data_IF_737823200960
#
_entry.id   IF_737823200960
#
_cell.length_a   1.000
_cell.length_b   1.000
_cell.length_c   1.000
_cell.angle_alpha   90.00
_cell.angle_beta   90.00
_cell.angle_gamma   90.00
#
_symmetry.space_group_name_H-M   'P 1'
#
loop_
_entity.id
_entity.type
_entity.pdbx_description
1 polymer ?
#
# COMPACT_ATOMS: atom_id res chain seq x y z
N UNK A 1 20.69 -21.09 29.19
CA UNK A 1 20.08 -20.16 29.00
C UNK A 1 19.90 -19.68 27.82
N UNK A 2 18.70 -20.47 27.62
CA UNK A 2 18.20 -20.52 26.18
C UNK A 2 17.26 -18.42 25.73
N UNK A 3 17.78 -18.31 25.00
CA UNK A 3 17.28 -16.41 24.89
C UNK A 3 16.18 -17.34 23.28
N UNK A 4 15.07 -17.80 23.13
CA UNK A 4 14.25 -18.11 22.85
C UNK A 4 13.68 -16.55 21.87
N UNK A 5 14.12 -16.17 20.96
CA UNK A 5 13.73 -15.43 19.73
C UNK A 5 12.77 -16.12 19.07
N UNK A 6 11.64 -15.79 19.78
CA UNK A 6 10.46 -16.08 18.78
C UNK A 6 10.32 -15.31 17.62
N UNK A 7 10.93 -15.87 16.72
CA UNK A 7 10.80 -15.77 15.14
C UNK A 7 9.37 -15.58 14.76
N UNK A 8 8.57 -14.69 14.24
CA UNK A 8 7.34 -14.92 13.56
C UNK A 8 7.33 -16.26 12.83
N UNK A 9 6.62 -17.17 12.92
CA UNK A 9 6.34 -18.68 12.40
C UNK A 9 5.77 -18.16 10.95
N UNK A 10 6.39 -17.97 10.04
CA UNK A 10 5.91 -18.04 8.52
C UNK A 10 5.80 -19.19 7.70
N UNK A 11 4.68 -19.95 8.00
CA UNK A 11 4.87 -20.87 7.22
C UNK A 11 4.99 -20.87 5.94
N UNK A 12 5.45 -21.50 5.19
CA UNK A 12 6.11 -21.30 3.63
C UNK A 12 4.52 -22.01 2.85
N UNK A 13 3.75 -21.25 2.62
CA UNK A 13 2.08 -21.46 1.96
C UNK A 13 2.65 -21.98 0.38
N UNK A 14 3.13 -23.27 -0.40
CA UNK A 14 3.16 -23.80 -1.32
C UNK A 14 3.67 -22.85 -2.33
N UNK A 15 5.15 -23.54 -2.75
CA UNK A 15 5.90 -22.69 -3.99
C UNK A 15 4.44 -22.77 -5.16
N UNK A 16 4.93 -21.43 -5.93
CA UNK A 16 4.09 -21.11 -6.85
C UNK A 16 4.65 -22.38 -8.36
N UNK A 17 3.80 -23.23 -8.21
CA UNK A 17 3.95 -23.64 -9.68
C UNK A 17 4.00 -22.88 -10.91
N UNK A 18 4.99 -22.69 -11.50
CA UNK A 18 5.25 -21.92 -12.73
C UNK A 18 4.10 -22.57 -14.09
N UNK A 19 3.07 -21.88 -14.58
CA UNK A 19 2.83 -21.83 -15.29
C UNK A 19 3.47 -21.73 -16.24
N UNK A 20 3.68 -22.87 -17.43
CA UNK A 20 4.25 -22.86 -18.44
C UNK A 20 3.42 -21.64 -19.41
N UNK A 21 5.04 -20.61 -20.31
CA UNK A 21 4.50 -19.66 -20.90
C UNK A 21 3.87 -20.08 -22.05
N UNK A 22 2.78 -19.76 -22.42
CA UNK A 22 2.08 -20.34 -23.82
C UNK A 22 2.75 -19.21 -24.55
N UNK A 23 3.36 -18.56 -25.50
CA UNK A 23 3.79 -18.62 -26.64
C UNK A 23 2.61 -17.75 -26.98
N UNK A 24 2.32 -16.39 -27.02
CA UNK A 24 1.53 -15.60 -27.28
C UNK A 24 1.33 -14.80 -28.68
N UNK A 25 0.79 -15.48 -29.49
CA UNK A 25 0.68 -14.62 -30.87
C UNK A 25 0.92 -12.87 -30.43
N UNK A 26 1.37 -12.55 -31.34
CA UNK A 26 1.43 -10.92 -31.43
C UNK A 26 0.28 -10.33 -31.49
N UNK A 27 0.05 -9.39 -30.56
CA UNK A 27 -1.41 -8.61 -30.68
C UNK A 27 -0.64 -7.01 -31.07
N UNK A 28 -1.43 -6.46 -31.62
CA UNK A 28 -1.32 -5.41 -32.30
C UNK A 28 -0.40 -4.27 -31.58
N UNK A 29 0.15 -3.32 -31.58
CA UNK A 29 0.91 -2.59 -30.96
C UNK A 29 -0.07 -1.85 -29.75
N UNK A 30 -0.80 -1.96 -29.08
CA UNK A 30 -1.45 -0.88 -27.69
C UNK A 30 -0.90 0.07 -27.43
N UNK A 31 -0.80 0.89 -28.25
CA UNK A 31 0.33 2.21 -26.92
C UNK A 31 0.33 2.19 -25.80
N UNK A 32 1.43 2.29 -25.28
CA UNK A 32 1.59 1.75 -23.77
C UNK A 32 1.04 3.37 -23.21
N UNK A 33 -0.20 3.62 -22.76
CA UNK A 33 -0.63 4.78 -21.61
C UNK A 33 0.18 4.64 -20.61
N UNK A 34 1.22 5.74 -20.50
CA UNK A 34 2.12 5.78 -19.24
C UNK A 34 1.30 6.56 -17.96
N UNK A 35 1.45 6.19 -17.05
CA UNK A 35 1.23 7.69 -15.92
C UNK A 35 1.29 8.82 -16.12
N UNK A 36 2.46 8.81 -16.85
CA UNK A 36 2.44 10.52 -17.09
C UNK A 36 1.33 10.75 -18.23
N UNK A 37 0.74 9.99 -19.02
CA UNK A 37 0.06 10.47 -20.01
C UNK A 37 -1.99 10.32 -18.98
N UNK A 38 -1.50 9.64 -17.91
CA UNK A 38 -2.79 9.91 -16.71
C UNK A 38 -3.03 11.46 -16.02
N UNK A 39 -1.94 11.33 -15.70
CA UNK A 39 -1.62 12.87 -15.21
C UNK A 39 -2.42 13.84 -15.23
N UNK A 40 -2.56 14.37 -16.68
CA UNK A 40 -3.23 15.40 -16.43
C UNK A 40 -4.92 15.64 -16.86
N UNK A 41 -5.34 14.26 -16.66
CA UNK A 41 -6.44 13.37 -16.69
C UNK A 41 -7.19 13.41 -15.26
N UNK A 42 -6.01 13.11 -14.48
CA UNK A 42 -6.04 12.98 -13.13
C UNK A 42 -6.27 14.04 -12.21
N UNK A 43 -5.70 14.97 -12.87
CA UNK A 43 -5.66 16.57 -12.20
C UNK A 43 -6.95 17.30 -12.32
N UNK A 44 -7.87 17.18 -13.42
CA UNK A 44 -9.53 17.54 -13.29
C UNK A 44 -10.08 16.88 -12.73
N UNK A 45 -10.15 15.85 -12.11
CA UNK A 45 -11.20 14.55 -11.30
C UNK A 45 -10.96 15.74 -10.36
N UNK A 46 -12.40 15.81 -9.46
CA UNK A 46 -12.50 16.72 -8.21
C UNK A 46 -12.57 15.14 -7.56
N UNK A 47 -12.11 14.57 -7.14
CA UNK A 47 -11.89 13.54 -6.00
C UNK A 47 -11.89 13.73 -4.86
N UNK A 48 -13.27 13.60 -4.56
CA UNK A 48 -13.73 13.65 -2.81
C UNK A 48 -13.76 12.44 -2.11
N UNK A 49 -12.12 12.44 -1.55
CA UNK A 49 -11.70 11.49 -0.69
C UNK A 49 -12.11 11.69 0.85
N UNK A 50 -13.02 10.41 1.35
CA UNK A 50 -13.48 10.43 3.11
C UNK A 50 -12.30 10.53 3.33
N UNK A 51 -12.64 11.70 4.44
CA UNK A 51 -11.92 11.46 5.65
C UNK A 51 -11.39 10.10 6.58
N UNK A 52 -10.43 9.71 6.37
CA UNK A 52 -9.48 8.61 7.30
C UNK A 52 -8.94 9.09 8.43
N UNK A 53 -8.86 8.26 9.35
CA UNK A 53 -9.10 7.89 11.03
C UNK A 53 -7.49 8.52 10.74
N UNK A 54 -6.74 8.71 10.09
CA UNK A 54 -5.43 9.28 10.63
C UNK A 54 -5.40 10.33 9.71
N UNK A 55 -6.21 10.92 9.30
CA UNK A 55 -6.19 12.52 8.87
C UNK A 55 -5.33 13.19 9.56
N UNK A 56 -5.89 13.39 10.73
CA UNK A 56 -5.45 14.34 12.06
C UNK A 56 -4.06 14.45 12.16
N UNK A 57 -3.65 12.72 12.62
CA UNK A 57 -2.12 12.42 12.57
C UNK A 57 -1.59 13.00 11.53
N UNK A 58 -1.78 12.86 10.69
CA UNK A 58 -1.30 13.21 9.13
C UNK A 58 -1.12 15.18 8.97
N UNK A 59 -2.38 15.74 9.35
CA UNK A 59 -2.22 17.05 9.82
C UNK A 59 -1.03 17.56 10.45
N UNK A 60 -0.86 16.78 11.81
CA UNK A 60 0.36 17.07 12.77
C UNK A 60 1.69 16.75 12.01
N UNK A 61 2.07 15.83 11.24
CA UNK A 61 3.29 15.37 10.57
C UNK A 61 3.38 16.19 9.47
N UNK A 62 2.81 16.83 9.02
CA UNK A 62 2.77 17.88 7.70
C UNK A 62 3.29 19.12 8.09
N UNK A 63 2.26 19.69 9.20
CA UNK A 63 2.91 20.78 10.35
C UNK A 63 4.12 20.69 10.89
N UNK A 64 4.46 19.77 11.87
CA UNK A 64 6.00 19.75 12.67
C UNK A 64 6.81 19.07 11.34
N UNK A 65 6.70 18.17 10.61
CA UNK A 65 7.73 17.65 9.55
C UNK A 65 8.04 18.22 8.23
N UNK A 66 6.81 18.24 7.57
CA UNK A 66 7.09 18.59 6.26
C UNK A 66 7.12 20.20 5.93
N UNK A 67 6.81 20.74 6.63
CA UNK A 67 6.89 22.44 6.38
C UNK A 67 7.95 22.77 7.11
N UNK A 68 8.42 22.28 7.96
CA UNK A 68 10.08 22.78 8.69
C UNK A 68 10.97 22.25 7.58
N UNK A 69 10.93 21.12 7.07
CA UNK A 69 11.72 20.12 5.43
C UNK A 69 11.69 20.97 4.73
N UNK A 70 10.60 21.87 3.94
CA UNK A 70 10.41 22.74 2.80
C UNK A 70 11.05 24.23 3.47
N UNK A 71 10.63 24.32 4.63
CA UNK A 71 11.07 25.91 5.12
C UNK A 71 13.25 25.65 5.28
N UNK A 72 13.33 24.53 5.52
CA UNK A 72 14.76 24.30 5.12
C UNK A 72 15.36 24.19 4.26
N UNK A 73 14.72 24.51 2.83
CA UNK A 73 15.12 23.68 2.11
C UNK A 73 15.75 22.28 1.71
N UNK A 74 14.97 21.35 2.69
CA UNK A 74 15.02 20.06 2.48
C UNK A 74 14.38 19.65 1.09
N UNK A 75 13.07 19.70 0.75
CA UNK A 75 12.14 19.09 0.22
C UNK A 75 11.90 20.57 -0.99
N UNK A 76 11.77 20.30 -2.03
CA UNK A 76 11.56 21.48 -2.85
C UNK A 76 9.48 21.32 -3.11
N UNK A 77 8.89 22.06 -2.41
CA UNK A 77 7.53 22.08 -2.74
C UNK A 77 6.99 22.55 -3.90
N UNK A 78 7.76 23.25 -4.89
CA UNK A 78 7.67 23.81 -5.69
C UNK A 78 7.81 22.87 -6.99
N UNK A 79 8.87 22.04 -6.77
CA UNK A 79 9.34 21.10 -7.91
C UNK A 79 9.65 19.17 -7.07
N UNK A 80 8.67 19.27 -6.61
CA UNK A 80 8.81 17.47 -6.10
C UNK A 80 9.26 16.55 -7.02
N UNK A 81 10.12 15.91 -6.73
CA UNK A 81 10.38 15.15 -7.42
C UNK A 81 10.08 13.29 -6.87
N UNK A 82 8.79 12.57 -6.58
CA UNK A 82 8.38 11.74 -6.01
C UNK A 82 9.10 10.29 -6.55
N UNK A 83 9.20 9.55 -5.73
CA UNK A 83 9.38 7.90 -5.55
C UNK A 83 8.57 7.96 -4.80
N UNK A 84 7.79 5.97 -5.13
CA UNK A 84 6.98 5.60 -4.20
C UNK A 84 7.55 3.89 -4.55
N UNK A 85 7.15 3.58 -3.35
CA UNK A 85 7.20 2.13 -3.22
C UNK A 85 6.06 1.30 -1.94
N UNK A 86 5.70 0.13 -1.95
CA UNK A 86 5.04 -0.64 -1.01
C UNK A 86 6.01 -1.39 0.16
N UNK A 87 5.77 -1.57 1.13
CA UNK A 87 6.44 -2.31 2.54
C UNK A 87 5.62 -2.93 3.07
N UNK A 88 5.48 -4.25 3.13
CA UNK A 88 4.69 -5.39 4.02
C UNK A 88 5.02 -5.26 5.48
N UNK A 89 3.77 -4.53 5.84
CA UNK A 89 3.33 -4.67 7.37
C UNK A 89 2.56 -5.71 7.97
N UNK A 90 3.61 -6.32 8.97
CA UNK A 90 3.46 -7.69 8.65
C UNK A 90 1.78 -7.70 10.30
N UNK A 91 1.40 -8.48 10.33
CA UNK A 91 0.19 -8.30 11.55
C UNK A 91 0.39 -9.80 12.44
N UNK A 92 0.40 -9.35 13.45
CA UNK A 92 0.09 -10.84 14.83
C UNK A 92 -0.98 -11.36 14.44
N UNK A 93 -1.21 -12.64 13.42
CA UNK A 93 -2.33 -13.36 13.68
C UNK A 93 -2.80 -14.24 13.77
N UNK A 94 -3.58 -14.83 14.22
CA UNK A 94 -4.01 -16.32 14.72
C UNK A 94 -4.31 -17.11 13.59
N UNK A 95 -3.80 -18.45 13.49
CA UNK A 95 -4.21 -19.32 12.20
C UNK A 95 -5.41 -19.75 12.15
N UNK A 96 -6.46 -19.17 13.07
CA UNK A 96 -7.89 -19.34 13.51
C UNK A 96 -8.52 -17.85 13.48
N UNK A 97 -8.87 -17.91 12.28
CA UNK A 97 -10.07 -16.77 12.38
C UNK A 97 -11.34 -16.71 13.60
N UNK A 98 -11.30 -15.37 14.52
CA UNK A 98 -12.04 -15.32 15.35
C UNK A 98 -13.57 -15.81 15.42
N UNK A 99 -14.22 -16.50 16.29
CA UNK A 99 -15.79 -16.18 16.20
C UNK A 99 -15.93 -14.78 16.82
N UNK A 100 -16.82 -14.53 16.21
CA UNK A 100 -17.63 -13.06 16.39
C UNK A 100 -18.84 -12.68 16.48
N UNK A 101 -19.77 -14.37 16.63
CA UNK A 101 -21.02 -14.28 17.12
C UNK A 101 -21.20 -14.96 17.98
N UNK A 102 -22.30 -14.77 19.02
CA UNK A 102 -23.07 -15.09 20.15
C UNK A 102 -23.41 -16.69 20.25
N UNK A 103 -23.06 -17.70 19.21
CA UNK A 103 -23.65 -18.49 18.96
C UNK A 103 -23.36 -19.88 19.95
N UNK A 104 -22.07 -19.52 20.53
CA UNK A 104 -21.38 -20.23 21.95
C UNK A 104 -22.15 -20.15 23.01
N UNK A 105 -22.58 -18.43 23.40
CA UNK A 105 -23.01 -18.05 24.57
C UNK A 105 -24.42 -18.47 24.43
N UNK A 106 -24.86 -19.11 23.20
CA UNK A 106 -26.55 -19.70 23.05
C UNK A 106 -26.40 -21.38 23.11
N UNK A 107 -25.58 -21.87 23.30
CA UNK A 107 -25.19 -23.29 23.30
C UNK A 107 -24.94 -24.25 21.98
N UNK A 108 -25.03 -23.35 20.85
CA UNK A 108 -24.24 -23.67 19.58
C UNK A 108 -22.86 -23.61 19.56
N UNK A 109 -22.63 -25.02 19.17
CA UNK A 109 -21.06 -25.20 19.17
C UNK A 109 -20.48 -24.92 17.91
N UNK A 110 -21.39 -25.54 16.55
CA UNK A 110 -20.96 -25.37 15.41
C UNK A 110 -22.08 -24.72 14.58
N UNK A 111 -21.61 -23.35 14.77
CA UNK A 111 -22.17 -22.48 13.60
C UNK A 111 -21.46 -22.62 12.49
N UNK A 112 -22.09 -21.99 11.32
CA UNK A 112 -21.27 -22.00 10.17
C UNK A 112 -21.16 -20.46 9.80
N UNK A 113 -21.69 -19.14 11.36
CA UNK A 113 -21.25 -18.04 11.19
C UNK A 113 -19.50 -17.51 10.61
N UNK A 114 -19.77 -16.17 9.70
CA UNK A 114 -18.43 -15.69 9.96
C UNK A 114 -16.99 -15.89 10.64
N UNK A 115 -15.94 -15.95 10.67
CA UNK A 115 -14.68 -16.17 11.11
C UNK A 115 -14.24 -14.82 10.62
N UNK A 116 -13.95 -13.69 11.75
CA UNK A 116 -12.78 -12.72 11.29
C UNK A 116 -11.98 -12.65 12.39
N UNK A 117 -10.65 -12.21 11.36
CA UNK A 117 -8.87 -12.34 12.24
C UNK A 117 -9.33 -11.20 13.08
N UNK A 118 -8.19 -10.95 14.32
CA UNK A 118 -8.15 -10.19 15.35
C UNK A 118 -8.37 -8.30 14.68
N UNK A 119 -7.97 -8.17 12.99
CA UNK A 119 -7.69 -7.12 12.45
C UNK A 119 -8.75 -7.33 11.05
N UNK A 120 -9.60 -7.27 10.77
CA UNK A 120 -10.82 -7.95 10.27
C UNK A 120 -10.55 -6.88 8.64
N UNK A 121 -9.99 -5.85 8.47
CA UNK A 121 -9.30 -5.55 7.52
C UNK A 121 -7.92 -5.82 6.63
N UNK A 122 -7.53 -6.69 7.70
CA UNK A 122 -6.19 -7.21 7.02
C UNK A 122 -6.08 -8.04 6.06
N UNK A 123 -5.02 -8.20 5.05
CA UNK A 123 -5.68 -9.57 3.87
C UNK A 123 -4.01 -10.19 3.66
N UNK A 124 -4.32 -10.76 2.88
CA UNK A 124 -2.63 -11.75 2.23
C UNK A 124 -2.27 -10.94 1.31
N UNK A 125 -1.50 -10.54 1.41
CA UNK A 125 -0.16 -10.26 0.52
C UNK A 125 0.91 -10.97 0.09
N UNK A 126 1.80 -10.96 -0.85
CA UNK A 126 2.74 -11.22 -1.40
C UNK A 126 4.52 -10.28 -0.58
N UNK A 127 5.41 -11.03 0.15
CA UNK A 127 6.15 -10.50 0.01
C UNK A 127 7.60 -10.79 -1.04
N UNK A 128 7.94 -10.26 -1.92
CA UNK A 128 9.07 -10.75 -2.91
C UNK A 128 10.10 -10.69 -2.36
N UNK A 129 10.26 -9.92 -1.13
CA UNK A 129 11.75 -9.65 -0.89
C UNK A 129 12.43 -10.95 -0.03
N UNK A 130 11.18 -11.65 0.81
CA UNK A 130 11.41 -13.04 1.28
C UNK A 130 10.71 -13.75 0.49
N UNK A 131 10.48 -14.22 0.08
CA UNK A 131 9.58 -14.87 -1.51
C UNK A 131 8.59 -15.86 -0.22
N UNK A 132 7.71 -15.09 0.58
CA UNK A 132 6.56 -15.72 0.87
C UNK A 132 5.66 -15.26 1.11
N UNK A 133 4.32 -15.63 1.23
CA UNK A 133 3.19 -15.03 1.65
C UNK A 133 2.97 -14.46 3.06
N UNK A 134 2.33 -12.91 3.43
CA UNK A 134 2.23 -12.95 4.82
C UNK A 134 0.64 -12.02 4.75
N UNK A 135 -0.09 -12.13 6.23
CA UNK A 135 -0.93 -11.43 6.25
C UNK A 135 -0.88 -9.97 7.38
N UNK A 136 -1.41 -9.17 6.83
CA UNK A 136 -1.54 -7.57 6.98
C UNK A 136 -1.74 -6.87 6.45
N UNK A 137 -1.00 -5.74 6.07
CA UNK A 137 -1.31 -4.55 5.18
C UNK A 137 0.00 -4.31 4.64
N UNK A 138 -0.55 -3.49 3.69
CA UNK A 138 1.15 -2.04 2.89
C UNK A 138 0.65 -1.37 3.36
N UNK A 139 2.19 -0.38 3.60
CA UNK A 139 2.59 0.66 3.67
C UNK A 139 3.73 1.12 2.29
N UNK A 140 2.12 1.82 1.32
CA UNK A 140 2.68 3.01 0.55
C UNK A 140 3.25 4.12 0.80
N UNK A 141 4.72 4.58 0.56
CA UNK A 141 5.34 5.60 1.07
C UNK A 141 6.07 6.35 -0.40
N UNK A 142 5.15 7.74 -0.12
CA UNK A 142 5.57 8.91 -1.46
C UNK A 142 6.60 9.36 -0.71
N UNK A 143 8.08 9.52 -0.92
CA UNK A 143 9.52 10.18 -0.87
C UNK A 143 9.85 11.08 -1.85
N UNK A 144 10.32 11.93 -1.50
CA UNK A 144 10.94 12.97 -2.08
C UNK A 144 12.38 12.43 -2.18
N UNK A 145 12.46 12.23 -3.58
CA UNK A 145 13.74 11.11 -4.49
C UNK A 145 14.99 11.73 -4.36
N UNK A 146 15.33 13.45 -4.02
CA UNK A 146 16.38 14.72 -3.69
C UNK A 146 16.40 13.83 -2.58
N UNK A 147 15.76 14.20 -1.60
CA UNK A 147 16.35 14.24 -0.08
C UNK A 147 15.96 12.89 0.50
N UNK A 148 15.61 11.70 -0.09
CA UNK A 148 14.83 11.05 0.44
C UNK A 148 14.18 10.90 1.87
N UNK A 149 13.57 12.26 1.91
CA UNK A 149 12.67 11.82 2.81
C UNK A 149 11.07 11.78 2.45
N UNK A 150 10.57 10.97 3.57
CA UNK A 150 9.09 10.81 3.26
C UNK A 150 7.63 12.12 3.10
N UNK A 151 7.24 12.25 2.40
CA UNK A 151 6.22 12.58 1.61
C UNK A 151 4.73 12.51 2.30
N UNK A 152 4.10 11.58 1.58
CA UNK A 152 3.21 10.81 1.96
C UNK A 152 2.54 9.30 2.40
N UNK A 153 2.24 8.81 3.24
CA UNK A 153 2.10 7.22 3.57
C UNK A 153 0.70 6.92 3.58
N UNK A 154 0.68 6.11 2.39
CA UNK A 154 -0.94 5.59 2.26
C UNK A 154 -0.74 3.60 2.68
N UNK A 155 -1.88 3.20 3.77
CA UNK A 155 -2.22 2.15 4.28
C UNK A 155 -3.33 1.43 3.79
N UNK A 156 -2.64 0.36 3.26
CA UNK A 156 -4.16 -0.91 2.56
C UNK A 156 -3.67 -1.95 3.00
N UNK A 157 -4.66 -2.57 3.24
CA UNK A 157 -4.97 -4.03 3.06
C UNK A 157 -3.65 -4.37 1.79
N UNK A 158 -2.71 -5.85 2.78
CA UNK A 158 -1.94 -6.38 1.61
C UNK A 158 -2.25 -6.92 0.35
N UNK A 159 -3.85 -7.54 0.19
CA UNK A 159 -3.80 -7.52 -1.23
C UNK A 159 -3.92 -6.67 -2.02
N UNK A 160 -3.82 -5.52 -2.21
CA UNK A 160 -3.58 -4.34 -2.82
C UNK A 160 -2.24 -4.46 -4.04
N UNK A 161 -2.25 -4.63 -5.17
CA UNK A 161 -1.19 -4.10 -5.82
C UNK A 161 -0.29 -2.58 -5.50
N UNK A 162 0.76 -2.38 -6.05
CA UNK A 162 1.37 -1.10 -5.28
C UNK A 162 1.12 0.13 -6.64
N UNK A 163 0.54 -0.66 -7.86
CA UNK A 163 0.09 0.68 -8.78
C UNK A 163 -1.24 1.04 -8.20
N UNK A 164 -1.90 0.47 -7.53
CA UNK A 164 -3.31 0.95 -6.54
C UNK A 164 -2.82 1.68 -5.66
N UNK A 165 -1.60 1.20 -4.84
CA UNK A 165 -1.30 1.84 -3.43
C UNK A 165 -0.64 3.51 -4.04
N UNK A 166 0.21 3.74 -5.03
CA UNK A 166 0.58 4.84 -5.46
C UNK A 166 -0.21 5.58 -5.97
N UNK A 167 -1.61 5.25 -6.68
CA UNK A 167 -2.70 6.03 -7.28
C UNK A 167 -3.18 6.82 -6.21
N UNK A 168 -3.93 6.07 -5.14
CA UNK A 168 -4.30 6.37 -3.77
C UNK A 168 -3.28 7.42 -2.91
N UNK A 169 -2.43 7.24 -2.99
CA UNK A 169 -1.21 7.52 -1.95
C UNK A 169 -1.19 9.28 -2.68
N UNK A 170 -0.76 9.05 -4.41
CA UNK A 170 -0.51 10.44 -4.95
C UNK A 170 -2.15 11.15 -4.93
N UNK A 171 -3.41 10.87 -5.08
CA UNK A 171 -4.67 11.63 -4.99
C UNK A 171 -4.81 11.96 -3.25
N UNK A 172 -4.32 11.30 -2.32
CA UNK A 172 -4.58 11.66 -1.13
C UNK A 172 -3.35 12.94 -0.67
N UNK A 173 -2.28 13.07 -1.40
CA UNK A 173 -1.08 13.79 -1.21
C UNK A 173 -1.71 15.10 -1.91
N UNK A 174 -2.20 15.14 -3.15
CA UNK A 174 -2.70 16.36 -3.89
C UNK A 174 -3.56 17.30 -2.97
N UNK A 175 -4.55 16.09 -2.54
CA UNK A 175 -5.67 16.56 -1.79
C UNK A 175 -5.08 17.40 -0.32
N UNK A 176 -4.34 16.64 0.17
CA UNK A 176 -3.73 17.40 1.73
C UNK A 176 -2.63 18.15 1.97
N UNK A 177 -2.09 18.22 0.37
CA UNK A 177 -1.10 19.29 0.32
C UNK A 177 -0.45 20.00 -1.49
N UNK A 178 -2.05 20.54 -1.88
CA UNK A 178 -2.39 21.19 -2.72
C UNK A 178 -1.66 21.69 -3.36
N UNK A 179 -0.34 22.52 -2.63
CA UNK A 179 0.02 23.54 -2.80
C UNK A 179 1.49 22.96 -3.05
N UNK A 180 1.53 21.85 -3.40
CA UNK A 180 3.16 20.99 -3.94
C UNK A 180 2.69 20.26 -5.28
N UNK A 181 3.99 20.97 -6.20
CA UNK A 181 4.20 21.05 -7.26
C UNK A 181 4.63 19.13 -7.78
N UNK A 182 4.66 18.67 -8.42
CA UNK A 182 5.16 17.43 -8.28
C UNK A 182 5.49 17.51 -10.26
N UNK A 183 7.31 17.57 -10.14
CA UNK A 183 7.93 18.17 -11.30
C UNK A 183 7.92 16.25 -11.85
N UNK A 184 8.38 14.95 -11.44
CA UNK A 184 8.31 13.78 -11.92
C UNK A 184 8.12 12.89 -11.17
N UNK A 185 8.10 11.56 -11.35
CA UNK A 185 7.31 10.70 -10.45
C UNK A 185 8.52 9.41 -11.02
N UNK A 186 8.94 8.78 -9.91
CA UNK A 186 9.78 7.19 -9.95
C UNK A 186 9.08 6.69 -9.64
N UNK A 187 8.79 5.06 -10.21
CA UNK A 187 8.49 4.24 -10.20
C UNK A 187 9.16 2.89 -10.57
N UNK A 188 8.88 1.29 -9.81
CA UNK A 188 9.25 0.80 -10.42
C UNK A 188 9.04 0.08 -11.49
N UNK A 189 9.23 -1.33 -11.69
CA UNK A 189 8.85 -1.87 -12.94
C UNK A 189 7.56 -2.46 -12.36
N UNK A 190 6.99 -3.11 -11.21
CA UNK A 190 5.96 -3.41 -10.72
C UNK A 190 5.08 -2.44 -11.04
N UNK A 191 5.00 -1.41 -11.40
CA UNK A 191 3.74 -0.15 -11.69
C UNK A 191 3.42 -0.19 -12.91
N UNK A 192 4.33 -1.13 -13.77
CA UNK A 192 4.07 -1.42 -15.23
C UNK A 192 2.62 -2.32 -15.40
N UNK A 193 2.49 -2.73 -14.43
CA UNK A 193 1.06 -3.69 -14.93
C UNK A 193 -0.06 -2.92 -14.87
N UNK A 194 -0.58 -3.59 -15.95
CA UNK A 194 -2.01 -3.02 -16.36
C UNK A 194 -2.81 -3.44 -15.44
N UNK A 195 -3.75 -2.31 -14.52
CA UNK A 195 -4.66 -2.35 -13.95
C UNK A 195 -5.91 -2.85 -14.42
N UNK A 196 -6.22 -4.49 -14.52
CA UNK A 196 -7.11 -5.23 -14.69
C UNK A 196 -8.86 -4.32 -14.55
#
# INVERSE_FOLDING_TARGET
>A
SDDDHMSPHIHPLKTKVKKPKTKGTKADSVEKVTVADLLPSLEKTDFKLNEQPYSSLFKIYQKEFLEISVSTGLIHADALALAGDGTPVVTSHRERKKRICKCKENGIHDCNCERYFSQPDCDIGWDSSRDCYYQGYDLYMLVDSQSDLPVFPHFSCASKHDSHGFLHAFFRMKSFLPEYSVSKVLLDSAHDAMPY
#
